data_IF_198830364604
#
_entry.id   IF_198830364604
#
_cell.length_a   1.000
_cell.length_b   1.000
_cell.length_c   1.000
_cell.angle_alpha   90.00
_cell.angle_beta   90.00
_cell.angle_gamma   90.00
#
_symmetry.space_group_name_H-M   'P 1'
#
loop_
_entity.id
_entity.type
_entity.pdbx_description
1 polymer ?
#
# COMPACT_ATOMS: atom_id res chain seq x y z
N UNK A 1 7.88 -2.66 -12.86
CA UNK A 1 6.95 -1.48 -12.86
C UNK A 1 5.64 -1.73 -13.19
N UNK A 2 4.59 -0.57 -12.74
CA UNK A 2 3.27 -1.34 -11.93
C UNK A 2 2.82 -2.58 -11.18
N UNK A 3 4.22 -2.85 -10.52
CA UNK A 3 3.67 -4.17 -9.60
C UNK A 3 4.65 -3.43 -8.79
N UNK A 4 3.95 -3.98 -7.22
CA UNK A 4 4.35 -4.40 -6.27
C UNK A 4 4.03 -3.86 -5.20
N UNK A 5 3.18 -3.23 -5.47
CA UNK A 5 2.59 -1.73 -4.08
C UNK A 5 1.48 -2.84 -3.16
N UNK A 6 0.70 -3.60 -3.64
CA UNK A 6 -0.41 -4.32 -2.91
C UNK A 6 0.68 -5.58 -2.22
N UNK A 7 2.06 -6.18 -2.28
CA UNK A 7 2.13 -7.52 -1.46
C UNK A 7 3.64 -6.62 -0.41
N UNK A 8 3.94 -7.22 0.27
CA UNK A 8 5.02 -7.46 1.08
C UNK A 8 6.30 -7.88 0.18
N UNK A 9 7.13 -6.50 -0.19
CA UNK A 9 8.30 -6.34 -1.14
C UNK A 9 9.33 -7.56 0.02
N UNK A 10 9.43 -7.27 0.89
CA UNK A 10 10.65 -7.16 2.06
C UNK A 10 10.50 -8.99 2.11
N UNK A 11 9.07 -9.39 2.25
CA UNK A 11 9.00 -10.55 2.29
C UNK A 11 9.22 -11.23 0.95
N UNK A 12 8.45 -10.91 0.62
CA UNK A 12 8.54 -11.73 -1.56
C UNK A 12 9.91 -11.92 -1.67
N UNK A 13 11.12 -10.37 -1.33
CA UNK A 13 12.14 -10.36 -2.84
C UNK A 13 13.06 -10.66 -1.47
N UNK A 14 12.97 -11.07 -0.16
CA UNK A 14 14.17 -11.11 0.73
C UNK A 14 15.87 -10.92 0.36
N UNK A 15 15.67 -9.42 -0.30
CA UNK A 15 17.01 -8.78 -0.43
C UNK A 15 17.43 -8.78 0.55
N UNK A 16 19.07 -8.64 0.14
CA UNK A 16 19.92 -8.03 1.34
C UNK A 16 19.98 -6.27 1.57
N UNK A 17 20.62 -6.50 2.68
CA UNK A 17 21.15 -4.84 3.06
C UNK A 17 21.38 -4.05 2.03
N UNK A 18 22.22 -4.74 0.68
CA UNK A 18 23.36 -3.77 -0.13
C UNK A 18 22.07 -3.47 -1.20
N UNK A 19 20.50 -4.09 -1.40
CA UNK A 19 19.98 -3.74 -2.60
C UNK A 19 18.80 -2.52 -2.27
N UNK A 20 18.41 -1.79 -3.19
CA UNK A 20 17.09 -0.86 -2.77
C UNK A 20 16.47 -0.88 -3.96
N UNK A 21 14.95 -1.34 -3.92
CA UNK A 21 13.96 -1.30 -5.02
C UNK A 21 13.23 0.23 -4.70
N UNK A 22 13.30 0.44 -5.96
CA UNK A 22 11.73 1.79 -6.17
C UNK A 22 10.70 1.14 -7.51
N UNK A 23 9.84 1.39 -6.29
CA UNK A 23 8.55 1.03 -6.91
C UNK A 23 7.84 1.78 -7.54
N UNK A 24 7.79 1.60 -9.03
CA UNK A 24 6.46 2.80 -9.26
C UNK A 24 5.42 1.41 -10.18
N UNK A 25 4.98 2.13 -9.13
CA UNK A 25 3.21 1.15 -9.10
C UNK A 25 2.01 2.00 -8.96
N UNK A 26 0.88 1.80 -10.02
CA UNK A 26 -0.23 2.68 -9.57
C UNK A 26 -1.48 1.93 -8.67
N UNK A 27 -1.09 0.84 -8.38
CA UNK A 27 -2.08 -0.04 -7.36
C UNK A 27 -2.21 0.72 -6.30
N UNK A 28 -3.42 0.80 -5.54
CA UNK A 28 -3.17 1.58 -3.99
C UNK A 28 -4.89 0.53 -3.39
N UNK A 29 -4.50 0.24 -2.09
CA UNK A 29 -3.84 0.71 -1.17
C UNK A 29 -2.12 0.03 -1.50
N UNK A 30 -1.35 0.52 -0.76
CA UNK A 30 0.20 0.57 -0.67
C UNK A 30 0.09 -0.73 0.51
N UNK A 31 0.52 -1.70 0.64
CA UNK A 31 1.14 -2.78 1.37
C UNK A 31 1.74 -1.67 2.47
N UNK A 32 1.41 -2.01 4.12
CA UNK A 32 2.32 -0.86 5.22
C UNK A 32 3.34 -1.27 5.44
N UNK A 33 4.07 -2.67 5.02
CA UNK A 33 5.53 -3.15 5.55
C UNK A 33 6.49 -2.28 4.50
N UNK A 34 5.86 -2.00 3.10
CA UNK A 34 6.28 -1.19 2.11
C UNK A 34 6.92 0.48 3.00
N UNK A 35 6.08 0.79 3.64
CA UNK A 35 5.78 2.23 4.15
C UNK A 35 6.22 2.09 5.13
N UNK A 36 6.78 1.09 5.77
CA UNK A 36 7.81 0.94 7.07
C UNK A 36 9.19 1.73 6.98
N UNK A 37 9.16 2.49 8.06
CA UNK A 37 10.57 3.78 8.04
C UNK A 37 11.61 2.82 8.56
N UNK A 38 11.51 1.63 8.86
CA UNK A 38 12.54 0.61 8.88
C UNK A 38 12.82 -0.13 7.98
N UNK A 39 11.79 0.02 7.05
CA UNK A 39 12.33 -0.91 5.25
C UNK A 39 13.26 0.31 4.74
N UNK A 40 14.44 0.67 5.13
CA UNK A 40 14.74 1.21 4.00
C UNK A 40 15.42 0.75 2.35
N UNK A 41 15.21 -0.45 2.32
CA UNK A 41 15.54 -1.24 1.17
C UNK A 41 14.28 -1.27 0.71
N UNK A 42 12.91 -0.43 0.15
CA UNK A 42 12.05 0.09 -0.21
C UNK A 42 11.73 1.08 -0.26
N UNK A 43 11.52 1.94 -1.57
CA UNK A 43 10.95 3.03 -1.61
C UNK A 43 9.70 3.02 -2.81
N UNK A 44 8.93 3.40 -2.33
CA UNK A 44 7.31 3.54 -2.85
C UNK A 44 7.07 4.89 -3.55
N UNK A 45 7.17 4.79 -4.87
CA UNK A 45 7.07 6.66 -5.39
C UNK A 45 5.33 6.83 -5.78
N UNK A 46 4.74 7.99 -4.81
CA UNK A 46 3.72 8.24 -5.37
C UNK A 46 3.49 9.85 -5.01
N UNK A 47 2.45 10.71 -5.54
CA UNK A 47 1.73 11.59 -5.74
C UNK A 47 1.28 12.52 -4.22
N UNK A 48 0.76 14.03 -5.08
CA UNK A 48 -0.33 14.75 -3.33
C UNK A 48 -1.47 13.85 -3.64
N UNK A 49 -1.89 13.24 -4.27
CA UNK A 49 -3.40 12.54 -4.74
C UNK A 49 -3.51 11.31 -3.29
N UNK A 50 -2.29 10.95 -3.08
CA UNK A 50 -2.22 9.09 -2.77
C UNK A 50 -2.02 10.27 -0.90
N UNK A 51 -1.64 10.98 -0.59
CA UNK A 51 -1.50 11.83 0.50
C UNK A 51 -2.51 11.34 1.99
N UNK A 52 -3.29 11.46 1.00
CA UNK A 52 -4.51 11.12 2.21
C UNK A 52 -4.64 9.66 2.73
N UNK A 53 -4.25 8.60 1.63
CA UNK A 53 -3.95 7.24 2.04
C UNK A 53 -2.69 7.23 2.87
N UNK A 54 -1.97 7.56 2.69
CA UNK A 54 -0.32 7.28 2.98
C UNK A 54 -0.81 8.21 4.76
N UNK A 55 -1.37 9.27 5.04
CA UNK A 55 -1.69 9.83 6.13
C UNK A 55 -2.26 8.87 7.18
N UNK A 56 -3.29 7.95 6.51
CA UNK A 56 -4.46 6.68 7.33
C UNK A 56 -2.74 5.70 7.60
N UNK A 57 -2.26 5.48 6.48
CA UNK A 57 -1.22 4.17 6.38
C UNK A 57 0.04 4.90 7.85
N UNK A 58 0.55 5.83 8.13
CA UNK A 58 1.55 6.07 8.63
C UNK A 58 0.88 6.11 9.69
N UNK A 59 -0.44 6.71 10.73
CA UNK A 59 -0.98 6.02 12.17
C UNK A 59 -0.64 5.06 12.44
N UNK A 60 -0.90 3.79 11.22
CA UNK A 60 -1.02 2.60 11.31
C UNK A 60 1.04 2.10 11.51
N UNK A 61 1.80 2.63 10.94
CA UNK A 61 3.16 2.47 11.12
C UNK A 61 3.75 2.81 12.11
N UNK A 62 3.26 3.98 13.01
CA UNK A 62 3.70 4.18 14.30
C UNK A 62 3.57 3.01 15.77
N UNK A 63 2.46 2.24 14.81
CA UNK A 63 2.43 1.13 16.45
C UNK A 63 2.87 0.24 16.83
N UNK A 64 3.29 -0.49 15.69
CA UNK A 64 3.44 -1.71 15.07
C UNK A 64 5.23 -2.54 15.85
N UNK A 65 5.32 -1.08 17.09
CA UNK A 65 6.65 -1.40 17.74
C UNK A 65 6.54 -2.65 19.00
N UNK A 66 4.92 -2.63 19.47
CA UNK A 66 4.87 -3.20 20.11
C UNK A 66 4.10 -4.85 20.37
N UNK A 67 4.19 -4.75 19.28
CA UNK A 67 3.35 -6.37 18.48
C UNK A 67 3.92 -7.82 19.19
N UNK A 68 4.34 -8.19 20.92
CA UNK A 68 4.70 -9.28 21.01
C UNK A 68 4.51 -10.26 20.61
N UNK A 69 5.58 -11.30 19.72
CA UNK A 69 5.16 -12.53 19.42
C UNK A 69 4.37 -13.51 20.05
N UNK A 70 2.71 -13.32 19.73
CA UNK A 70 2.08 -14.56 19.79
C UNK A 70 2.61 -15.76 19.19
N UNK A 71 3.56 -16.45 20.05
CA UNK A 71 3.93 -17.78 19.78
C UNK A 71 1.91 -19.10 19.74
N UNK A 72 1.78 -19.32 18.31
CA UNK A 72 0.66 -19.76 18.30
C UNK A 72 0.99 -21.36 18.76
N UNK A 73 0.93 -21.78 20.12
CA UNK A 73 0.90 -23.24 21.13
C UNK A 73 -0.68 -23.90 20.44
N UNK A 74 -0.12 -24.63 19.12
CA UNK A 74 -1.24 -25.51 18.74
C UNK A 74 -1.48 -26.61 19.75
N UNK A 75 -2.22 -26.76 20.38
CA UNK A 75 -3.61 -27.50 21.05
C UNK A 75 -4.45 -28.17 20.50
N UNK A 76 -4.35 -29.30 19.92
CA UNK A 76 -5.53 -30.72 19.31
C UNK A 76 -5.67 -30.66 20.62
N UNK A 77 -7.42 -30.35 20.30
CA UNK A 77 -8.33 -31.43 20.92
C UNK A 77 -9.81 -31.72 20.06
N UNK A 78 -10.60 -32.14 19.95
CA UNK A 78 -11.59 -32.29 19.52
C UNK A 78 -12.78 -31.76 20.31
N UNK A 79 -13.87 -31.02 20.35
CA UNK A 79 -15.43 -30.97 20.65
C UNK A 79 -15.94 -29.74 21.00
N UNK A 80 -16.61 -29.08 20.12
CA UNK A 80 -18.03 -28.93 20.30
C UNK A 80 -18.20 -27.78 21.31
N UNK A 81 -19.56 -26.84 20.57
CA UNK A 81 -20.05 -25.57 21.28
C UNK A 81 -19.96 -24.45 21.15
N UNK A 82 -20.25 -23.75 19.78
CA UNK A 82 -20.82 -22.21 19.57
C UNK A 82 -20.28 -21.66 21.16
N UNK A 83 -19.55 -20.90 21.28
CA UNK A 83 -19.39 -19.68 21.69
C UNK A 83 -19.07 -18.22 20.72
N UNK A 84 -20.20 -17.53 20.26
CA UNK A 84 -19.85 -16.51 19.96
C UNK A 84 -19.47 -15.13 21.29
N UNK A 85 -17.78 -15.48 21.08
CA UNK A 85 -17.34 -14.53 21.77
C UNK A 85 -17.94 -12.84 21.84
N UNK A 86 -19.08 -12.43 22.42
CA UNK A 86 -18.80 -11.52 23.05
C UNK A 86 -18.47 -10.46 22.86
N UNK A 87 -17.71 -9.19 21.98
CA UNK A 87 -16.61 -8.72 22.02
C UNK A 87 -17.27 -7.13 23.00
N UNK A 88 -16.99 -7.21 24.01
CA UNK A 88 -16.99 -5.96 24.66
C UNK A 88 -16.53 -4.66 23.94
N UNK A 89 -17.20 -4.05 23.23
CA UNK A 89 -16.70 -2.71 22.50
C UNK A 89 -16.26 -1.84 24.10
N UNK A 90 -14.89 -2.59 24.52
CA UNK A 90 -14.07 -1.19 25.26
C UNK A 90 -13.44 -0.17 23.72
N UNK A 91 -13.87 0.88 23.33
CA UNK A 91 -13.24 1.85 22.51
C UNK A 91 -11.86 1.84 22.94
N UNK A 92 -11.34 1.89 23.73
CA UNK A 92 -10.04 2.45 24.81
C UNK A 92 -8.79 1.67 24.41
N UNK A 93 -9.33 0.16 23.98
CA UNK A 93 -7.88 -0.73 23.78
C UNK A 93 -7.47 -0.48 21.94
N UNK A 94 -5.98 0.20 22.15
CA UNK A 94 -5.09 0.80 21.33
C UNK A 94 -4.81 -0.32 20.42
N UNK A 95 -4.93 -1.55 20.54
CA UNK A 95 -4.58 -3.04 20.14
C UNK A 95 -6.08 -2.98 18.80
N UNK A 96 -7.69 -2.87 19.54
CA UNK A 96 -8.82 -2.66 18.78
C UNK A 96 -8.86 -1.66 17.97
N UNK A 97 -8.57 -0.63 18.36
CA UNK A 97 -8.42 0.75 17.47
C UNK A 97 -7.55 0.47 16.10
N UNK A 98 -6.39 0.55 16.19
CA UNK A 98 -5.58 -0.33 15.33
C UNK A 98 -5.85 -1.24 14.11
N UNK A 99 -6.37 -2.38 14.90
CA UNK A 99 -7.14 -3.20 14.19
C UNK A 99 -8.29 -3.12 13.28
N UNK A 100 -9.32 -1.66 13.64
CA UNK A 100 -10.03 -0.96 12.59
C UNK A 100 -9.76 0.15 12.00
N UNK A 101 -8.65 0.55 12.16
CA UNK A 101 -8.57 1.74 11.29
C UNK A 101 -7.42 0.44 10.05
N UNK A 102 -6.74 -0.55 10.18
CA UNK A 102 -5.98 -1.19 9.18
C UNK A 102 -6.97 -2.13 8.72
N UNK A 103 -8.31 -2.55 9.09
CA UNK A 103 -9.27 -3.08 8.44
C UNK A 103 -9.74 -1.91 7.12
N UNK A 104 -10.05 -0.63 7.83
CA UNK A 104 -10.68 0.32 7.18
C UNK A 104 -9.73 0.54 5.73
N UNK A 105 -8.52 0.74 6.18
CA UNK A 105 -7.39 0.84 5.16
C UNK A 105 -7.78 0.14 3.90
N UNK A 106 -7.73 -1.31 4.14
CA UNK A 106 -8.18 -2.16 3.01
C UNK A 106 -9.31 -2.56 3.00
N UNK A 107 -10.27 -1.37 3.52
CA UNK A 107 -11.52 -1.93 3.10
C UNK A 107 -12.31 -1.70 1.44
N UNK A 108 -11.96 -0.57 1.14
CA UNK A 108 -11.86 -0.09 -0.03
C UNK A 108 -11.56 -1.24 -1.57
N UNK A 109 -10.42 -1.98 -1.03
CA UNK A 109 -10.33 -3.33 -2.28
C UNK A 109 -8.86 -2.21 -2.71
N UNK A 110 -8.94 -3.12 -4.30
CA UNK A 110 -7.68 -2.34 -5.13
C UNK A 110 -8.17 -1.84 -6.46
N UNK A 111 -7.98 -0.05 -5.87
CA UNK A 111 -8.14 0.69 -7.07
C UNK A 111 -6.92 1.20 -7.77
N UNK A 112 -6.76 1.63 -8.95
CA UNK A 112 -5.72 2.44 -9.68
C UNK A 112 -5.57 3.81 -9.87
N UNK A 113 -4.52 4.63 -9.01
CA UNK A 113 -4.36 5.48 -9.28
C UNK A 113 -3.64 6.08 -10.42
N UNK A 114 -3.01 7.02 -10.27
CA UNK A 114 -2.54 7.89 -11.15
C UNK A 114 -0.98 6.85 -11.98
N UNK A 115 -1.34 6.61 -13.25
CA UNK A 115 -0.63 6.14 -14.62
C UNK A 115 0.97 6.20 -14.30
N UNK A 116 1.33 4.93 -14.09
CA UNK A 116 2.78 4.83 -13.69
C UNK A 116 3.69 5.94 -14.82
N UNK A 117 3.33 5.80 -15.93
CA UNK A 117 3.78 6.65 -16.45
C UNK A 117 3.78 8.20 -16.70
N UNK A 118 2.79 8.49 -16.15
CA UNK A 118 2.29 10.16 -15.73
C UNK A 118 3.77 10.20 -14.74
N UNK A 119 3.82 9.45 -13.57
CA UNK A 119 4.82 9.89 -12.51
C UNK A 119 6.14 9.90 -13.04
N UNK A 120 6.29 8.96 -13.98
CA UNK A 120 7.69 8.64 -14.79
C UNK A 120 8.05 10.51 -15.45
N UNK A 121 6.62 10.80 -16.25
CA UNK A 121 6.87 11.71 -17.47
C UNK A 121 7.19 13.24 -15.75
N UNK A 122 6.85 13.03 -15.02
CA UNK A 122 6.50 14.12 -14.15
C UNK A 122 7.91 14.38 -13.69
N UNK A 123 8.90 13.05 -13.50
CA UNK A 123 10.03 13.05 -12.71
C UNK A 123 10.77 13.39 -13.83
N UNK A 124 10.68 13.08 -15.25
CA UNK A 124 11.51 13.29 -16.49
C UNK A 124 11.33 14.99 -16.67
N UNK A 125 10.09 15.65 -16.21
CA UNK A 125 9.81 17.06 -16.40
C UNK A 125 11.03 17.58 -15.75
N UNK A 126 10.90 17.60 -14.39
CA UNK A 126 11.68 18.15 -12.88
C UNK A 126 13.20 17.52 -13.08
N UNK A 127 13.76 16.90 -13.75
CA UNK A 127 15.08 16.40 -14.54
C UNK A 127 15.67 17.45 -15.72
N UNK A 128 14.46 17.63 -16.22
CA UNK A 128 15.25 18.97 -17.93
C UNK A 128 15.04 17.82 -18.25
N UNK A 129 14.66 16.33 -18.81
CA UNK A 129 14.35 15.44 -19.88
C UNK A 129 13.55 15.04 -20.27
N UNK A 130 12.40 15.64 -20.10
CA UNK A 130 10.58 15.80 -21.08
C UNK A 130 11.27 15.29 -22.64
N UNK A 131 10.67 14.76 -23.21
CA UNK A 131 10.90 14.50 -24.58
C UNK A 131 10.10 14.04 -25.12
N UNK A 132 9.16 14.52 -26.17
CA UNK A 132 8.00 14.11 -26.87
C UNK A 132 7.67 13.02 -26.93
N UNK A 133 8.57 11.74 -27.13
CA UNK A 133 8.08 10.68 -26.95
C UNK A 133 7.60 10.01 -25.74
N UNK A 134 8.15 10.97 -24.12
CA UNK A 134 7.81 10.33 -22.69
C UNK A 134 6.08 11.09 -23.08
N UNK A 135 6.06 12.51 -23.46
CA UNK A 135 4.78 12.65 -23.25
C UNK A 135 3.27 12.17 -24.48
N UNK A 136 4.04 11.59 -25.44
CA UNK A 136 3.40 10.16 -26.43
C UNK A 136 2.52 8.74 -25.57
N UNK A 137 4.24 8.59 -25.30
CA UNK A 137 3.65 7.46 -24.20
C UNK A 137 2.62 7.22 -22.62
N UNK A 138 2.80 8.77 -22.02
CA UNK A 138 1.91 9.23 -20.92
C UNK A 138 0.26 9.36 -21.46
N UNK A 139 -0.16 10.10 -22.68
CA UNK A 139 -0.96 9.98 -22.97
C UNK A 139 -1.78 8.73 -23.49
N UNK A 140 -1.07 7.44 -24.25
CA UNK A 140 -0.97 6.03 -24.49
C UNK A 140 -1.37 5.64 -22.94
N UNK A 141 -1.16 5.80 -21.93
CA UNK A 141 -1.40 5.06 -20.54
C UNK A 141 -2.53 6.03 -19.85
N UNK A 142 -2.98 7.33 -20.32
CA UNK A 142 -4.14 7.87 -19.70
C UNK A 142 -5.03 7.23 -20.18
N UNK A 143 -4.54 7.04 -21.69
CA UNK A 143 -6.16 6.32 -22.72
C UNK A 143 -6.64 5.18 -22.08
N UNK A 144 -5.27 4.56 -22.38
CA UNK A 144 -5.31 2.86 -21.77
C UNK A 144 -6.23 2.57 -20.18
N UNK A 145 -5.89 3.21 -19.11
CA UNK A 145 -6.51 3.74 -18.05
C UNK A 145 -8.25 4.01 -18.47
N UNK A 146 -8.16 4.89 -18.80
CA UNK A 146 -9.43 5.80 -19.22
C UNK A 146 -10.26 4.40 -19.65
N UNK A 147 -9.80 3.94 -20.89
CA UNK A 147 -10.86 2.77 -22.16
C UNK A 147 -11.14 1.85 -20.91
N UNK A 148 -10.07 1.31 -19.99
CA UNK A 148 -10.58 0.01 -18.85
C UNK A 148 -11.48 0.63 -17.74
N UNK A 149 -11.70 1.89 -17.89
CA UNK A 149 -12.63 2.14 -16.59
C UNK A 149 -12.04 1.96 -15.52
N UNK A 150 -10.21 1.77 -15.32
CA UNK A 150 -9.46 1.75 -14.18
C UNK A 150 -9.58 3.57 -13.88
N UNK A 151 -10.27 4.78 -14.39
CA UNK A 151 -9.94 6.02 -13.39
C UNK A 151 -11.52 6.01 -12.48
N UNK A 152 -11.31 6.81 -11.65
CA UNK A 152 -12.70 6.95 -10.74
C UNK A 152 -13.05 8.41 -11.72
N UNK A 153 -14.09 8.96 -11.61
CA UNK A 153 -14.86 10.16 -12.61
C UNK A 153 -13.86 11.46 -11.95
N UNK A 154 -13.62 11.27 -10.74
CA UNK A 154 -12.96 12.86 -9.66
C UNK A 154 -11.28 13.12 -10.66
N UNK A 155 -11.02 12.33 -11.78
CA UNK A 155 -9.55 12.88 -12.60
C UNK A 155 -9.83 13.55 -13.73
N UNK A 156 -10.83 14.17 -13.84
CA UNK A 156 -11.21 15.11 -15.29
C UNK A 156 -11.18 15.69 -15.56
#
# INVERSE_FOLDING_TARGET
>A
MNWGCRCDLRWLLNLGRSARVFVVDSHRPIHLHNLNDQNKSMVVLYTSDDEQELANASELNSDDERGRTLTVKMKDDESSRKRMRVYNEDETDPVQLFKKIKREYYRTGTFLMMPSRCLMYDLSHLLGKNTNELFRLTRVSLTDQFVHDRLTNESC
#
